data_IF_255911320250
#
_entry.id   IF_255911320250
#
_cell.length_a   1.000
_cell.length_b   1.000
_cell.length_c   1.000
_cell.angle_alpha   90.00
_cell.angle_beta   90.00
_cell.angle_gamma   90.00
#
_symmetry.space_group_name_H-M   'P 1'
#
loop_
_entity.id
_entity.type
_entity.pdbx_description
1 polymer ?
#
# COMPACT_ATOMS: atom_id res chain seq x y z
N UNK A 1 6.38 -17.75 -10.60
CA UNK A 1 6.31 -17.59 -12.10
C UNK A 1 7.17 -16.00 -11.88
N UNK A 2 6.77 -15.27 -11.10
CA UNK A 2 7.39 -14.04 -10.86
C UNK A 2 8.35 -13.61 -10.14
N UNK A 3 8.81 -14.13 -9.50
CA UNK A 3 10.34 -13.82 -8.92
C UNK A 3 11.32 -14.14 -9.94
N UNK A 4 11.48 -15.23 -10.20
CA UNK A 4 12.25 -16.12 -11.70
C UNK A 4 12.59 -14.57 -12.51
N UNK A 5 11.14 -13.31 -12.84
CA UNK A 5 11.37 -12.56 -13.82
C UNK A 5 11.39 -11.24 -12.94
N UNK A 6 11.62 -11.06 -12.07
CA UNK A 6 12.49 -9.91 -10.81
C UNK A 6 13.79 -10.47 -10.83
N UNK A 7 14.46 -11.62 -10.99
CA UNK A 7 15.30 -11.91 -10.94
C UNK A 7 16.15 -11.69 -12.37
N UNK A 8 15.27 -11.88 -13.48
CA UNK A 8 15.99 -11.63 -14.83
C UNK A 8 16.02 -10.35 -14.88
N UNK A 9 15.51 -9.54 -15.02
CA UNK A 9 15.14 -8.03 -15.09
C UNK A 9 16.60 -7.52 -14.09
N UNK A 10 17.08 -7.80 -12.67
CA UNK A 10 17.76 -6.97 -12.02
C UNK A 10 19.35 -7.59 -12.53
N UNK A 11 19.32 -9.19 -13.35
CA UNK A 11 20.64 -9.67 -13.70
C UNK A 11 20.48 -8.75 -15.45
N UNK A 12 20.17 -8.08 -15.70
CA UNK A 12 20.06 -7.32 -17.27
C UNK A 12 20.26 -5.81 -17.07
N UNK A 13 19.28 -5.12 -15.97
CA UNK A 13 19.48 -3.78 -15.63
C UNK A 13 20.72 -3.22 -14.59
N UNK A 14 20.39 -4.30 -13.32
CA UNK A 14 20.95 -3.68 -11.70
C UNK A 14 22.25 -3.51 -12.11
N UNK A 15 23.27 -4.18 -13.04
CA UNK A 15 24.74 -4.39 -12.67
C UNK A 15 25.03 -4.04 -14.49
N UNK A 16 24.54 -3.54 -15.09
CA UNK A 16 24.52 -2.74 -16.10
C UNK A 16 25.32 -1.78 -16.57
N UNK A 17 26.71 -1.39 -16.58
CA UNK A 17 27.34 -0.44 -16.76
C UNK A 17 26.79 0.65 -17.38
N UNK A 18 26.06 0.77 -18.31
CA UNK A 18 25.38 2.25 -19.16
C UNK A 18 24.30 2.40 -18.11
N UNK A 19 23.15 1.66 -17.26
CA UNK A 19 22.17 2.00 -16.27
C UNK A 19 22.82 2.65 -15.46
N UNK A 20 23.71 2.16 -15.16
CA UNK A 20 24.45 2.55 -13.81
C UNK A 20 25.03 4.23 -13.90
N UNK A 21 25.74 4.32 -14.83
CA UNK A 21 26.20 5.52 -15.02
C UNK A 21 24.89 6.50 -15.72
N UNK A 22 23.93 6.13 -15.74
CA UNK A 22 22.41 7.05 -16.41
C UNK A 22 21.78 7.11 -14.97
N UNK A 23 22.09 6.87 -13.44
CA UNK A 23 21.48 6.75 -12.14
C UNK A 23 22.06 7.06 -10.81
N UNK A 24 23.19 6.55 -11.39
CA UNK A 24 23.84 6.60 -10.04
C UNK A 24 24.07 8.57 -9.81
N UNK A 25 23.89 8.84 -8.79
CA UNK A 25 24.63 10.01 -8.23
C UNK A 25 23.49 10.82 -8.83
N UNK A 26 22.54 10.67 -9.48
CA UNK A 26 21.36 11.34 -9.86
C UNK A 26 20.35 11.78 -9.28
N UNK A 27 19.96 13.50 -9.00
CA UNK A 27 18.75 13.79 -8.38
C UNK A 27 18.77 12.93 -6.93
N UNK A 28 19.82 13.30 -6.09
CA UNK A 28 19.95 12.56 -4.95
C UNK A 28 19.66 14.09 -3.96
N UNK A 29 18.97 13.54 -3.38
CA UNK A 29 17.90 13.98 -2.31
C UNK A 29 18.60 13.73 -0.72
N UNK A 30 18.66 14.44 -0.12
CA UNK A 30 19.23 14.14 1.19
C UNK A 30 18.10 13.88 2.49
N UNK A 31 18.45 13.57 3.47
CA UNK A 31 17.10 13.31 4.61
C UNK A 31 16.29 14.10 5.05
N UNK A 32 17.03 15.30 4.65
CA UNK A 32 16.46 16.57 5.62
C UNK A 32 15.17 17.25 4.32
N UNK A 33 16.03 17.37 3.31
CA UNK A 33 15.39 17.64 2.21
C UNK A 33 13.98 16.90 1.70
N UNK A 34 14.16 15.22 2.14
CA UNK A 34 12.94 14.50 1.90
C UNK A 34 12.03 14.86 2.62
N UNK A 35 12.06 14.91 4.05
CA UNK A 35 11.59 15.77 5.29
C UNK A 35 10.81 16.88 4.78
N UNK A 36 12.03 17.83 4.13
CA UNK A 36 11.45 19.13 4.61
C UNK A 36 9.98 19.40 3.22
N UNK A 37 10.70 18.75 2.29
CA UNK A 37 9.23 18.78 1.27
C UNK A 37 8.42 17.85 0.97
N UNK A 38 8.53 17.46 2.07
CA UNK A 38 7.07 16.13 2.07
C UNK A 38 7.50 15.24 0.99
N UNK A 39 8.32 14.65 0.95
CA UNK A 39 8.40 13.47 0.05
C UNK A 39 7.85 12.42 1.00
N UNK A 40 6.88 11.40 0.13
CA UNK A 40 6.43 10.48 0.86
C UNK A 40 7.30 8.47 0.06
N UNK A 41 7.00 7.43 0.96
CA UNK A 41 7.10 6.32 -0.17
C UNK A 41 8.73 5.74 -0.42
N UNK A 42 8.68 5.80 -1.55
CA UNK A 42 10.14 5.25 -1.98
C UNK A 42 11.27 6.55 -2.28
N UNK A 43 10.45 7.68 -2.25
CA UNK A 43 11.80 8.62 -2.33
C UNK A 43 12.25 8.71 -1.04
N UNK A 44 11.42 8.56 -0.27
CA UNK A 44 11.44 9.05 0.87
C UNK A 44 12.10 7.82 1.86
N UNK A 45 12.28 6.80 1.51
CA UNK A 45 12.94 5.55 2.06
C UNK A 45 14.05 5.09 1.30
N UNK A 46 14.38 5.91 -0.04
CA UNK A 46 15.50 5.94 -0.43
C UNK A 46 16.77 6.38 -0.16
N UNK A 47 16.28 7.79 0.94
CA UNK A 47 17.14 9.21 1.46
C UNK A 47 17.43 8.75 2.79
N UNK A 48 17.39 7.26 3.36
CA UNK A 48 17.38 7.03 4.65
C UNK A 48 16.89 6.90 5.62
N UNK A 49 15.38 7.55 5.15
CA UNK A 49 14.53 7.23 6.52
C UNK A 49 13.32 6.20 6.36
N UNK A 50 13.51 5.17 7.73
CA UNK A 50 12.92 3.97 8.18
C UNK A 50 11.26 4.30 7.93
N UNK A 51 10.55 5.08 7.02
CA UNK A 51 8.82 4.94 6.92
C UNK A 51 8.15 4.90 6.17
N UNK A 52 7.14 4.04 6.55
CA UNK A 52 6.08 3.46 5.77
C UNK A 52 4.81 3.10 6.16
N UNK A 53 3.67 4.05 5.92
CA UNK A 53 2.51 4.19 6.68
C UNK A 53 2.24 2.33 6.72
N UNK A 54 1.92 0.96 6.07
CA UNK A 54 1.47 -0.29 6.84
C UNK A 54 2.25 -0.59 7.95
N UNK A 55 3.07 0.22 8.48
CA UNK A 55 3.53 -0.18 9.55
C UNK A 55 3.52 0.98 10.96
N UNK A 56 3.12 2.12 10.40
CA UNK A 56 2.50 3.48 11.16
C UNK A 56 1.25 3.34 11.99
N UNK A 57 0.85 3.54 10.70
CA UNK A 57 -1.08 3.32 10.70
C UNK A 57 -1.70 2.10 11.19
N UNK A 58 -0.82 1.14 11.11
CA UNK A 58 -1.59 -0.16 11.05
C UNK A 58 -2.76 -0.21 10.91
N UNK A 59 -2.95 -0.14 9.74
CA UNK A 59 -4.23 -0.67 9.01
C UNK A 59 -4.64 -1.57 8.20
N UNK A 60 -5.88 -1.98 7.80
CA UNK A 60 -6.09 -3.47 7.87
C UNK A 60 -5.27 -4.75 8.25
N UNK A 61 -4.88 -5.84 7.69
CA UNK A 61 -4.29 -6.95 7.94
C UNK A 61 -2.61 -6.78 8.13
N UNK A 62 -1.57 -5.62 7.83
CA UNK A 62 -0.72 -5.74 7.25
C UNK A 62 0.19 -6.02 8.89
N UNK A 63 -0.55 -6.42 10.33
CA UNK A 63 0.43 -6.49 11.11
C UNK A 63 0.12 -7.94 11.38
N UNK A 64 -0.65 -8.40 10.88
CA UNK A 64 -0.47 -10.42 11.20
C UNK A 64 0.53 -10.80 10.10
N UNK A 65 1.07 -10.02 9.07
CA UNK A 65 1.95 -10.32 8.27
C UNK A 65 3.43 -10.02 8.39
N UNK A 66 4.42 -11.28 8.30
CA UNK A 66 6.06 -11.34 8.62
C UNK A 66 6.45 -10.57 7.26
N UNK A 67 6.99 -8.79 7.36
CA UNK A 67 7.26 -8.44 6.27
C UNK A 67 8.01 -6.86 6.57
N UNK A 68 8.99 -6.34 6.10
CA UNK A 68 10.07 -5.70 6.74
C UNK A 68 10.09 -4.94 5.35
N UNK A 69 10.51 -3.50 5.65
CA UNK A 69 10.60 -2.04 5.24
C UNK A 69 12.32 -1.91 4.41
N UNK A 70 12.18 -2.25 3.36
CA UNK A 70 13.59 -1.93 2.65
C UNK A 70 13.55 -0.09 2.17
N UNK A 71 14.72 -0.01 2.99
CA UNK A 71 15.51 1.96 3.08
C UNK A 71 17.16 1.25 2.44
N UNK A 72 17.62 2.75 1.61
CA UNK A 72 18.71 2.97 1.34
C UNK A 72 19.19 4.33 1.89
N UNK A 73 20.26 4.61 1.74
CA UNK A 73 20.96 5.71 2.11
C UNK A 73 21.68 6.72 1.44
N UNK A 74 21.49 6.31 -0.11
CA UNK A 74 22.65 7.42 -0.97
C UNK A 74 21.55 8.26 -1.68
N UNK A 75 20.23 8.17 -1.65
CA UNK A 75 19.31 9.17 -2.06
C UNK A 75 19.23 9.71 -3.55
N UNK A 76 19.72 8.72 -4.13
CA UNK A 76 20.05 8.81 -5.60
C UNK A 76 18.85 7.90 -6.75
N UNK A 77 18.94 8.05 -7.66
CA UNK A 77 17.88 7.53 -8.45
C UNK A 77 17.90 5.77 -8.78
N UNK A 78 19.71 5.50 -8.06
CA UNK A 78 19.85 4.41 -8.47
C UNK A 78 19.11 3.34 -6.80
N UNK A 79 19.24 4.32 -5.18
CA UNK A 79 18.89 4.06 -4.28
C UNK A 79 16.93 3.92 -4.49
N UNK A 80 16.64 4.26 -5.52
CA UNK A 80 15.37 4.37 -5.51
C UNK A 80 14.77 3.09 -6.40
N UNK A 81 15.33 2.45 -7.37
CA UNK A 81 15.42 1.45 -8.05
C UNK A 81 15.62 0.36 -7.45
N UNK A 82 16.66 0.68 -6.18
CA UNK A 82 16.90 -0.90 -5.70
C UNK A 82 15.48 -1.13 -4.23
N UNK A 83 15.06 0.42 -4.12
CA UNK A 83 14.00 0.13 -2.39
C UNK A 83 12.73 -0.64 -3.92
N UNK A 84 12.54 0.17 -5.33
CA UNK A 84 11.13 -0.53 -5.34
C UNK A 84 11.56 -2.29 -5.71
N UNK A 85 12.63 -2.66 -6.51
CA UNK A 85 12.82 -3.61 -6.66
C UNK A 85 13.15 -5.00 -5.84
N UNK A 86 13.50 -4.35 -4.20
CA UNK A 86 13.05 -5.19 -3.15
C UNK A 86 11.73 -5.12 -2.36
N UNK A 87 10.79 -4.11 -2.61
CA UNK A 87 9.61 -3.95 -2.54
C UNK A 87 8.53 -5.08 -3.17
N UNK A 88 9.17 -4.97 -4.59
CA UNK A 88 8.47 -6.16 -5.48
C UNK A 88 8.61 -7.59 -5.08
N UNK A 89 9.86 -7.82 -4.30
CA UNK A 89 10.11 -9.22 -3.98
C UNK A 89 8.87 -9.72 -2.41
N UNK A 90 9.26 -8.35 -1.84
CA UNK A 90 8.27 -8.10 -0.23
C UNK A 90 6.83 -8.31 -0.45
N UNK A 91 6.39 -7.42 -1.75
CA UNK A 91 4.65 -7.49 -2.20
C UNK A 91 4.67 -9.17 -2.18
N UNK A 92 5.37 -10.23 -3.19
CA UNK A 92 5.02 -10.91 -3.18
C UNK A 92 5.13 -11.90 -1.64
N UNK A 93 5.78 -12.09 -0.54
CA UNK A 93 6.21 -12.35 0.09
C UNK A 93 4.66 -12.26 1.06
N UNK A 94 4.63 -10.82 1.43
CA UNK A 94 2.93 -10.88 1.33
C UNK A 94 1.65 -11.47 0.45
N UNK A 95 2.05 -11.60 -0.51
CA UNK A 95 0.76 -12.16 -0.89
C UNK A 95 0.71 -13.18 -0.78
N UNK A 96 1.91 -14.10 -0.91
CA UNK A 96 2.11 -15.67 -0.41
C UNK A 96 1.42 -16.09 0.77
N UNK A 97 1.85 -15.30 2.35
CA UNK A 97 1.31 -15.30 3.31
C UNK A 97 -0.31 -14.92 3.04
N UNK A 98 -0.81 -14.07 2.77
CA UNK A 98 -2.29 -13.65 2.76
C UNK A 98 -3.20 -14.93 2.13
N UNK A 99 -2.11 -15.44 1.07
CA UNK A 99 -2.92 -16.72 0.66
C UNK A 99 -3.05 -17.80 1.47
N UNK A 100 -2.41 -18.56 2.19
CA UNK A 100 -1.95 -19.47 3.51
C UNK A 100 -3.48 -18.77 4.47
N UNK A 101 -3.25 -17.55 4.78
CA UNK A 101 -3.65 -17.02 5.95
C UNK A 101 -5.39 -16.84 5.40
N UNK A 102 -5.89 -17.19 4.15
CA UNK A 102 -7.18 -16.21 3.91
C UNK A 102 -7.66 -16.97 4.36
N UNK A 103 -9.19 -16.57 5.63
CA UNK A 103 -10.37 -16.90 5.73
C UNK A 103 -11.09 -17.27 4.89
N UNK A 104 -11.99 -18.36 5.24
CA UNK A 104 -12.92 -18.82 4.64
C UNK A 104 -14.16 -17.87 5.21
N UNK A 105 -15.42 -17.76 4.32
CA UNK A 105 -16.31 -16.68 4.52
C UNK A 105 -16.91 -15.74 3.81
N UNK A 106 -17.96 -15.17 3.95
CA UNK A 106 -18.63 -14.56 2.61
C UNK A 106 -17.54 -13.32 2.65
N UNK A 107 -17.20 -13.24 1.14
CA UNK A 107 -16.45 -11.76 0.73
C UNK A 107 -16.99 -10.11 0.90
N UNK A 108 -18.49 -10.33 0.45
CA UNK A 108 -19.31 -8.95 0.93
C UNK A 108 -20.05 -8.67 2.09
N UNK A 109 -19.36 -8.42 3.15
CA UNK A 109 -20.02 -7.82 4.13
C UNK A 109 -20.19 -6.24 3.99
N UNK A 110 -21.52 -6.14 2.61
CA UNK A 110 -21.77 -5.03 2.76
C UNK A 110 -22.00 -4.22 4.50
N UNK A 111 -20.72 -3.66 4.53
CA UNK A 111 -21.93 -2.49 5.81
C UNK A 111 -22.60 -1.56 5.28
N UNK A 112 -23.26 -1.41 4.42
CA UNK A 112 -24.59 -0.43 3.61
C UNK A 112 -25.57 -1.40 4.25
N UNK A 113 -25.50 -2.97 3.81
CA UNK A 113 -26.65 -4.16 4.18
C UNK A 113 -26.87 -4.22 5.46
N UNK A 114 -25.35 -4.08 7.12
CA UNK A 114 -26.09 -3.65 8.18
C UNK A 114 -26.46 -2.15 8.13
N UNK A 115 -25.82 -1.50 7.79
CA UNK A 115 -26.80 -0.34 7.84
C UNK A 115 -28.18 -0.29 7.91
N UNK A 116 -28.56 -0.83 6.47
CA UNK A 116 -29.74 -0.55 5.72
C UNK A 116 -30.71 -1.80 6.90
N UNK A 117 -30.76 -2.25 7.23
CA UNK A 117 -31.06 -3.74 8.02
C UNK A 117 -30.83 -3.23 9.59
N UNK A 118 -30.16 -2.63 10.43
CA UNK A 118 -29.66 -2.14 11.67
C UNK A 118 -29.35 -3.25 12.24
N UNK A 119 -29.03 -3.02 13.52
CA UNK A 119 -28.36 -3.67 14.60
C UNK A 119 -28.43 -4.97 14.75
N UNK A 120 -29.88 -5.81 14.52
CA UNK A 120 -30.33 -7.20 14.73
C UNK A 120 -29.99 -8.00 13.24
N UNK A 121 -29.33 -7.37 12.61
CA UNK A 121 -28.91 -8.15 10.74
C UNK A 121 -28.54 -9.45 11.46
N UNK A 122 -28.76 -10.48 11.04
CA UNK A 122 -27.78 -11.80 10.86
C UNK A 122 -26.33 -11.52 9.89
N UNK A 123 -25.34 -11.89 11.17
CA UNK A 123 -24.22 -11.59 10.30
C UNK A 123 -23.92 -13.08 9.87
N UNK A 124 -23.31 -12.69 8.37
CA UNK A 124 -23.18 -14.29 7.16
C UNK A 124 -24.60 -14.96 6.91
N UNK A 125 -25.41 -14.60 6.70
CA UNK A 125 -26.78 -15.48 6.07
C UNK A 125 -26.12 -16.06 4.62
N UNK A 126 -26.48 -16.97 4.24
CA UNK A 126 -25.99 -17.46 3.20
C UNK A 126 -27.01 -17.80 2.24
N UNK A 127 -27.98 -16.56 1.78
CA UNK A 127 -28.91 -16.38 0.72
C UNK A 127 -28.13 -15.85 -0.45
N UNK A 128 -27.56 -16.61 -1.03
CA UNK A 128 -27.20 -16.25 -2.79
C UNK A 128 -28.13 -15.59 -3.72
N UNK A 129 -29.02 -14.89 -3.11
CA UNK A 129 -30.25 -13.89 -3.98
C UNK A 129 -29.41 -13.04 -4.74
N UNK A 130 -28.80 -13.13 -5.89
CA UNK A 130 -28.22 -11.96 -6.67
C UNK A 130 -29.53 -10.79 -6.23
N UNK A 131 -29.02 -10.27 -5.86
CA UNK A 131 -29.41 -8.84 -5.65
C UNK A 131 -28.90 -7.61 -6.58
N UNK A 132 -29.62 -7.60 -7.75
CA UNK A 132 -29.06 -6.80 -9.18
C UNK A 132 -29.34 -5.64 -8.86
N UNK A 133 -29.23 -4.84 -8.16
CA UNK A 133 -29.24 -3.64 -6.86
C UNK A 133 -28.31 -3.58 -5.88
N UNK A 134 -27.03 -2.79 -6.90
CA UNK A 134 -26.72 -2.56 -6.01
C UNK A 134 -27.19 -0.67 -5.32
N UNK A 135 -27.34 -1.04 -4.07
CA UNK A 135 -28.57 -0.08 -3.01
C UNK A 135 -27.47 1.43 -3.67
N UNK A 136 -27.78 1.95 -4.00
CA UNK A 136 -27.60 3.52 -3.74
C UNK A 136 -26.88 3.75 -2.85
N UNK A 137 -25.97 4.03 -2.67
CA UNK A 137 -24.83 4.92 -1.45
C UNK A 137 -25.20 5.98 -1.59
N UNK A 138 -26.93 6.34 -0.82
CA UNK A 138 -27.31 7.77 -0.54
C UNK A 138 -26.93 7.44 1.00
N UNK A 139 -25.94 7.20 1.31
CA UNK A 139 -25.33 7.50 3.39
C UNK A 139 -25.25 8.95 3.09
N UNK A 140 -25.86 9.32 4.46
CA UNK A 140 -25.86 10.59 4.70
C UNK A 140 -24.46 10.38 5.43
N UNK A 141 -23.24 11.56 5.04
CA UNK A 141 -22.18 11.22 5.77
C UNK A 141 -22.11 13.13 6.65
N UNK A 142 -22.03 12.11 8.51
CA UNK A 142 -21.99 13.07 9.30
C UNK A 142 -21.14 13.88 9.34
N UNK A 143 -21.53 15.28 9.98
CA UNK A 143 -20.80 16.56 9.74
C UNK A 143 -19.40 16.24 10.77
N UNK A 144 -18.34 16.20 10.22
CA UNK A 144 -17.10 16.13 10.77
C UNK A 144 -15.80 16.17 9.02
N UNK A 145 -14.79 16.70 9.78
CA UNK A 145 -13.48 16.33 9.18
C UNK A 145 -13.07 15.38 9.57
N UNK A 146 -12.88 14.66 8.21
CA UNK A 146 -11.47 13.05 8.01
C UNK A 146 -10.75 13.00 7.69
N UNK A 147 -9.50 13.05 7.50
CA UNK A 147 -8.31 12.44 6.64
C UNK A 147 -7.61 10.82 7.10
N UNK A 148 -7.51 10.51 6.19
CA UNK A 148 -7.15 9.01 5.43
C UNK A 148 -5.67 9.02 4.99
N UNK A 149 -4.91 8.17 5.13
CA UNK A 149 -3.94 8.07 4.76
C UNK A 149 -3.37 6.93 4.70
N UNK A 150 -3.13 6.42 2.89
CA UNK A 150 -2.47 4.89 2.83
C UNK A 150 -1.35 4.87 2.29
N UNK A 151 -0.39 3.67 2.19
CA UNK A 151 0.73 3.25 1.26
C UNK A 151 0.45 3.48 -0.06
N UNK A 152 0.22 3.81 -1.12
CA UNK A 152 0.24 3.41 -2.22
C UNK A 152 2.09 3.11 -2.61
N UNK A 153 2.02 2.66 -4.10
CA UNK A 153 2.82 1.78 -4.78
C UNK A 153 4.37 3.57 -5.10
N UNK A 154 3.64 4.43 -5.44
CA UNK A 154 4.25 5.69 -5.72
C UNK A 154 4.47 6.92 -3.66
N UNK A 155 4.04 6.57 -2.73
CA UNK A 155 3.89 7.17 -1.54
C UNK A 155 2.51 7.31 -0.74
N UNK A 156 2.61 7.86 0.47
CA UNK A 156 1.39 8.81 1.05
C UNK A 156 -0.14 9.35 -0.28
N UNK A 157 -0.69 8.37 -0.31
CA UNK A 157 -1.90 8.60 -0.77
C UNK A 157 -3.13 9.16 0.74
N UNK A 158 -3.22 10.53 0.90
CA UNK A 158 -4.47 10.97 1.57
C UNK A 158 -5.31 11.97 0.72
N UNK A 159 -6.80 10.84 1.60
CA UNK A 159 -7.82 11.41 1.16
C UNK A 159 -8.68 12.48 2.43
N UNK A 160 -8.91 13.52 2.33
CA UNK A 160 -9.77 14.67 2.80
C UNK A 160 -11.24 14.36 2.61
N UNK A 161 -11.95 14.38 3.67
CA UNK A 161 -13.54 14.48 3.47
C UNK A 161 -14.24 15.10 4.71
N UNK A 162 -14.85 15.85 4.15
CA UNK A 162 -15.62 16.80 4.74
C UNK A 162 -17.39 16.31 4.68
N UNK A 163 -17.63 15.88 5.78
CA UNK A 163 -19.50 15.81 5.46
C UNK A 163 -20.09 17.14 6.55
N UNK A 164 -21.10 17.64 5.44
CA UNK A 164 -21.72 19.01 5.79
C UNK A 164 -23.67 18.39 6.21
N UNK A 165 -23.92 17.59 6.27
CA UNK A 165 -25.24 16.63 6.30
C UNK A 165 -25.40 16.85 7.86
#
# INVERSE_FOLDING_TARGET
YFDPKVDEYERLITNNPIFRRRVEGIGTISRSEAINWGLSGPMLRASGVKWDLRKVDHYECYDDLDWDVHWETAGDCFARYLVRIREMRESVKILRQALKALPGGPFENLEAKRLAEGKKSEWNGFDYQYIGKKVAPTFKIPKGEHYVRIESGKGELGIYIMGDD
#
